data_IF_736151180195
#
_entry.id   IF_736151180195
#
_cell.length_a   1.000
_cell.length_b   1.000
_cell.length_c   1.000
_cell.angle_alpha   90.00
_cell.angle_beta   90.00
_cell.angle_gamma   90.00
#
_symmetry.space_group_name_H-M   'P 1'
#
loop_
_entity.id
_entity.type
_entity.pdbx_description
1 polymer ?
#
# COMPACT_ATOMS: atom_id res chain seq x y z
N UNK A 1 10.34 -7.32 30.35
CA UNK A 1 10.89 -6.37 31.86
C UNK A 1 10.22 -5.72 31.52
N UNK A 2 8.95 -5.53 32.41
CA UNK A 2 8.32 -4.41 32.95
C UNK A 2 8.53 -3.77 33.88
N UNK A 3 8.98 -2.51 34.37
CA UNK A 3 9.06 -1.67 35.00
C UNK A 3 8.10 -0.62 35.52
N UNK A 4 7.21 -1.09 37.00
CA UNK A 4 5.87 -0.16 37.58
C UNK A 4 6.89 0.92 38.54
N UNK A 5 6.49 2.06 38.61
CA UNK A 5 6.90 2.70 39.41
C UNK A 5 5.59 3.64 40.02
N UNK A 6 4.93 2.95 41.06
CA UNK A 6 4.13 3.38 42.05
C UNK A 6 4.61 4.71 42.84
N UNK A 7 3.92 6.00 42.95
CA UNK A 7 3.82 6.80 43.76
C UNK A 7 2.60 6.94 44.48
N UNK A 8 2.87 7.57 45.71
CA UNK A 8 1.20 7.41 46.47
C UNK A 8 1.17 8.69 46.80
N UNK A 9 -0.71 8.79 47.45
CA UNK A 9 -1.63 9.51 47.71
C UNK A 9 -1.14 10.42 49.08
N UNK A 10 -1.06 11.93 48.91
CA UNK A 10 -1.67 12.95 50.13
C UNK A 10 -2.59 13.14 50.09
N UNK A 11 -2.93 12.85 51.54
CA UNK A 11 -4.26 13.65 52.08
C UNK A 11 -4.07 14.98 52.60
N UNK A 12 -5.29 15.85 52.35
CA UNK A 12 -5.07 16.83 52.96
C UNK A 12 -6.60 17.37 53.31
N UNK A 13 -6.82 17.41 54.64
CA UNK A 13 -8.36 17.93 55.43
C UNK A 13 -8.01 19.35 55.46
N UNK A 14 -9.79 19.96 55.62
CA UNK A 14 -9.85 20.97 56.28
C UNK A 14 -11.36 21.29 56.61
N UNK A 15 -11.55 21.63 57.45
CA UNK A 15 -13.08 21.85 57.89
C UNK A 15 -12.99 22.88 57.95
N UNK A 16 -14.42 23.53 57.72
CA UNK A 16 -14.90 25.11 57.85
C UNK A 16 -16.05 25.12 57.86
N UNK A 17 -17.01 25.16 58.88
CA UNK A 17 -18.76 25.42 59.19
C UNK A 17 -18.47 26.76 59.16
N UNK A 18 -20.15 27.59 58.21
CA UNK A 18 -20.75 28.39 59.15
C UNK A 18 -21.72 28.91 58.35
N UNK A 19 -22.76 28.86 58.91
CA UNK A 19 -24.09 29.21 58.78
C UNK A 19 -24.90 30.55 57.86
N UNK A 20 -25.77 30.45 57.18
CA UNK A 20 -27.27 31.16 56.94
C UNK A 20 -27.01 32.16 56.17
N UNK A 21 -27.90 32.49 55.13
CA UNK A 21 -29.46 33.56 55.46
C UNK A 21 -29.92 33.42 54.22
N UNK A 22 -31.42 33.12 53.92
CA UNK A 22 -32.13 32.78 52.61
C UNK A 22 -32.15 34.54 52.10
N UNK A 23 -32.51 33.94 50.70
CA UNK A 23 -32.90 35.65 50.01
C UNK A 23 -33.23 34.37 48.77
N UNK A 24 -34.83 34.44 48.39
CA UNK A 24 -35.13 34.15 47.37
C UNK A 24 -35.06 35.01 46.32
N UNK A 25 -34.76 34.91 45.15
CA UNK A 25 -34.83 35.87 43.75
C UNK A 25 -34.39 35.11 42.70
N UNK A 26 -35.70 34.23 42.20
CA UNK A 26 -35.87 33.92 40.69
C UNK A 26 -34.98 34.49 39.84
N UNK A 27 -33.69 34.27 39.48
CA UNK A 27 -33.43 34.63 38.64
C UNK A 27 -33.22 32.95 37.37
N UNK A 28 -34.34 33.56 36.44
CA UNK A 28 -33.81 33.03 34.94
C UNK A 28 -32.34 32.81 34.25
N UNK A 29 -32.37 31.17 35.07
CA UNK A 29 -30.96 30.73 34.10
C UNK A 29 -31.11 30.57 32.59
N UNK A 30 -30.17 31.46 31.78
CA UNK A 30 -30.72 31.12 30.73
C UNK A 30 -29.81 29.15 30.69
N UNK A 31 -30.84 28.72 29.97
CA UNK A 31 -30.74 27.54 29.20
C UNK A 31 -29.39 27.44 27.99
N UNK A 32 -28.07 27.31 28.70
CA UNK A 32 -26.75 27.03 28.38
C UNK A 32 -27.21 25.70 28.01
N UNK A 33 -26.96 25.75 26.33
CA UNK A 33 -27.46 24.32 25.74
C UNK A 33 -25.93 23.68 25.98
N UNK A 34 -25.19 22.98 26.23
CA UNK A 34 -24.15 22.14 26.90
C UNK A 34 -24.04 21.34 25.41
N UNK A 35 -23.45 22.26 24.40
CA UNK A 35 -22.82 21.49 23.28
C UNK A 35 -21.87 20.06 23.63
N UNK A 36 -22.34 18.79 23.92
CA UNK A 36 -22.22 17.36 24.19
C UNK A 36 -21.13 17.64 23.11
N UNK A 37 -19.46 17.82 23.53
CA UNK A 37 -18.16 17.95 23.13
C UNK A 37 -18.57 16.22 23.29
N UNK A 38 -18.76 15.41 21.78
CA UNK A 38 -18.69 14.22 21.82
C UNK A 38 -17.04 13.70 21.97
N UNK A 39 -16.94 13.17 23.16
CA UNK A 39 -15.59 12.83 23.18
C UNK A 39 -15.73 11.28 22.74
N UNK A 40 -14.44 11.74 21.07
CA UNK A 40 -14.47 10.68 20.35
C UNK A 40 -13.71 9.54 21.68
N UNK A 41 -14.77 8.56 21.75
CA UNK A 41 -14.11 7.59 22.12
C UNK A 41 -12.82 6.95 21.45
N UNK A 42 -12.03 6.22 21.83
CA UNK A 42 -11.26 5.93 20.86
C UNK A 42 -11.39 4.65 19.85
N UNK A 43 -12.42 4.96 19.41
CA UNK A 43 -12.68 3.95 18.18
C UNK A 43 -11.68 3.51 17.52
N UNK A 44 -11.43 2.39 18.19
CA UNK A 44 -10.19 1.57 17.24
C UNK A 44 -11.09 1.18 15.66
N UNK A 45 -10.33 1.34 14.67
CA UNK A 45 -10.25 1.66 13.32
C UNK A 45 -10.07 0.10 12.96
N UNK A 46 -11.17 -0.40 12.80
CA UNK A 46 -10.79 -1.77 11.78
C UNK A 46 -11.13 -2.01 10.68
N UNK A 47 -11.38 -1.32 9.71
CA UNK A 47 -12.31 -1.37 8.59
C UNK A 47 -11.17 -1.37 7.66
N UNK A 48 -11.14 -2.18 6.65
CA UNK A 48 -10.38 -1.88 5.46
C UNK A 48 -11.10 -1.48 4.06
N UNK A 49 -11.23 -0.74 3.47
CA UNK A 49 -11.58 -0.68 1.91
C UNK A 49 -10.58 -1.08 1.07
N UNK A 50 -11.53 -1.95 0.06
CA UNK A 50 -10.75 -1.86 -1.21
C UNK A 50 -11.15 -1.11 -2.37
N UNK A 51 -10.32 0.00 -2.39
CA UNK A 51 -10.53 0.58 -3.60
C UNK A 51 -10.00 0.25 -4.98
N UNK A 52 -10.97 -0.81 -5.46
CA UNK A 52 -10.39 -1.35 -7.10
C UNK A 52 -10.11 -0.61 -8.11
N UNK A 53 -9.03 -0.58 -8.73
CA UNK A 53 -9.25 0.08 -10.40
C UNK A 53 -9.79 1.30 -9.82
N UNK A 54 -9.59 2.06 -8.79
CA UNK A 54 -10.23 3.60 -8.98
C UNK A 54 -8.87 4.88 -8.94
N UNK A 55 -8.77 5.63 -9.42
CA UNK A 55 -7.96 6.76 -9.69
C UNK A 55 -7.48 7.68 -8.44
N UNK A 56 -6.27 8.13 -8.54
CA UNK A 56 -6.01 8.44 -7.43
C UNK A 56 -6.27 9.69 -7.10
N UNK A 57 -6.85 10.27 -7.65
CA UNK A 57 -8.04 11.59 -7.34
C UNK A 57 -9.33 11.27 -6.79
N UNK A 58 -10.13 9.85 -7.16
CA UNK A 58 -11.27 9.50 -6.56
C UNK A 58 -11.21 9.32 -5.04
N UNK A 59 -9.73 8.58 -4.96
CA UNK A 59 -9.55 7.84 -3.29
C UNK A 59 -9.10 8.89 -2.59
N UNK A 60 -8.61 9.91 -2.97
CA UNK A 60 -8.07 11.26 -2.55
C UNK A 60 -9.82 11.83 -2.07
N UNK A 61 -10.25 12.09 -2.94
CA UNK A 61 -11.67 12.83 -2.11
C UNK A 61 -12.47 11.72 -1.70
N UNK A 62 -13.15 10.58 -1.56
CA UNK A 62 -13.26 9.36 -1.04
C UNK A 62 -12.59 9.89 0.62
N UNK A 63 -11.31 9.75 0.58
CA UNK A 63 -10.90 9.27 1.73
C UNK A 63 -11.02 11.16 2.50
N UNK A 64 -11.12 11.82 2.22
CA UNK A 64 -11.43 13.19 2.94
C UNK A 64 -12.98 13.44 3.11
N UNK A 65 -14.07 13.11 2.52
CA UNK A 65 -15.49 13.22 2.49
C UNK A 65 -16.20 12.10 3.29
N UNK A 66 -15.70 10.71 2.78
CA UNK A 66 -15.96 9.71 3.23
C UNK A 66 -15.80 8.87 4.43
N UNK A 67 -14.08 8.43 3.65
CA UNK A 67 -13.15 6.98 4.60
C UNK A 67 -13.17 7.65 5.87
N UNK A 68 -12.25 8.81 5.97
CA UNK A 68 -11.74 9.89 7.01
C UNK A 68 -12.92 9.64 8.01
N UNK A 69 -14.17 10.64 7.66
CA UNK A 69 -15.78 10.85 8.28
C UNK A 69 -15.78 9.41 8.91
N UNK A 70 -15.88 8.55 8.53
CA UNK A 70 -16.91 7.16 8.75
C UNK A 70 -15.21 6.40 9.58
N UNK A 71 -14.38 6.68 9.67
CA UNK A 71 -13.83 5.72 10.50
C UNK A 71 -12.77 5.13 9.86
N UNK A 72 -12.61 4.80 8.83
CA UNK A 72 -12.27 3.95 7.92
C UNK A 72 -10.45 3.69 8.38
N UNK A 73 -9.72 2.88 8.79
CA UNK A 73 -8.60 2.44 8.88
C UNK A 73 -7.77 2.54 7.18
N UNK A 74 -8.03 2.02 6.57
CA UNK A 74 -7.16 1.65 5.62
C UNK A 74 -8.01 1.71 4.49
N UNK A 75 -7.23 1.82 2.93
CA UNK A 75 -7.60 1.91 1.84
C UNK A 75 -6.52 0.58 1.05
N UNK A 76 -7.16 -0.10 0.69
CA UNK A 76 -5.79 -0.85 -0.35
C UNK A 76 -6.46 -0.51 -1.85
N UNK A 77 -5.21 0.07 -2.15
CA UNK A 77 -5.34 0.78 -3.82
C UNK A 77 -4.77 -0.52 -4.63
N UNK A 78 -4.99 -0.51 -6.09
CA UNK A 78 -4.79 -1.18 -7.27
C UNK A 78 -3.15 -1.27 -7.18
N UNK A 79 -2.73 -1.78 -8.72
CA UNK A 79 -0.71 -1.69 -8.54
C UNK A 79 -0.77 -0.43 -8.96
N UNK A 80 0.35 0.60 -8.16
CA UNK A 80 0.37 2.02 -8.31
C UNK A 80 1.83 1.95 -9.27
N UNK A 81 2.39 0.76 -9.79
CA UNK A 81 3.60 0.91 -10.80
C UNK A 81 3.07 0.65 -12.44
N UNK A 82 4.20 1.34 -13.13
CA UNK A 82 3.70 1.15 -14.15
C UNK A 82 3.71 -0.35 -14.89
N UNK A 83 2.41 -0.27 -15.74
CA UNK A 83 1.96 -1.25 -16.47
C UNK A 83 2.66 -1.23 -17.96
N UNK A 84 1.87 -2.31 -18.97
CA UNK A 84 1.64 -2.67 -20.10
C UNK A 84 0.23 -1.61 -20.22
N UNK A 85 -0.48 -1.34 -21.34
CA UNK A 85 -1.21 -0.43 -21.96
C UNK A 85 -2.38 -1.11 -21.68
N UNK A 86 -3.72 -0.51 -21.62
CA UNK A 86 -5.04 -1.25 -21.65
C UNK A 86 -5.54 -0.61 -20.59
N UNK A 87 -7.59 -0.87 -20.83
CA UNK A 87 -8.44 -0.46 -19.74
C UNK A 87 -8.56 -1.66 -19.12
N UNK A 88 -8.74 -3.03 -19.73
CA UNK A 88 -8.55 -4.31 -18.80
C UNK A 88 -7.95 -3.80 -17.05
N UNK A 89 -9.00 -4.62 -16.21
CA UNK A 89 -7.88 -4.32 -14.83
C UNK A 89 -7.22 -5.22 -14.62
N UNK A 90 -7.10 -6.37 -15.23
CA UNK A 90 -5.72 -7.50 -15.81
C UNK A 90 -4.40 -6.50 -15.89
N UNK A 91 -4.18 -5.10 -16.55
CA UNK A 91 -3.22 -4.72 -17.16
C UNK A 91 -2.47 -4.12 -16.20
N UNK A 92 -2.96 -3.93 -14.99
CA UNK A 92 -2.25 -3.37 -13.88
C UNK A 92 -1.60 -4.09 -13.07
N UNK A 93 -1.65 -5.85 -13.25
CA UNK A 93 -0.64 -6.76 -13.01
C UNK A 93 0.63 -7.40 -13.62
N UNK A 94 0.76 -6.71 -15.06
CA UNK A 94 1.54 -6.77 -15.89
C UNK A 94 2.94 -5.80 -15.36
N UNK A 95 3.44 -5.43 -14.34
CA UNK A 95 4.52 -4.01 -14.60
C UNK A 95 5.87 -4.54 -15.71
N UNK A 96 6.10 -3.31 -16.32
CA UNK A 96 7.08 -2.90 -17.11
C UNK A 96 8.10 -1.93 -16.20
N UNK A 97 7.85 -1.49 -15.11
CA UNK A 97 8.60 -0.84 -14.74
C UNK A 97 8.13 -0.31 -13.16
N UNK A 98 8.77 -0.22 -12.10
CA UNK A 98 8.38 0.54 -10.87
C UNK A 98 8.44 1.49 -10.60
N UNK A 99 8.42 2.34 -11.89
CA UNK A 99 7.96 4.49 -11.68
C UNK A 99 6.38 4.32 -11.20
N UNK A 100 5.78 5.24 -10.85
CA UNK A 100 4.94 5.53 -9.48
C UNK A 100 3.86 5.86 -10.75
N UNK A 101 3.84 5.97 -11.89
CA UNK A 101 2.81 6.51 -13.30
C UNK A 101 2.21 5.17 -13.79
N UNK A 102 0.80 5.19 -13.15
CA UNK A 102 0.30 3.61 -13.98
C UNK A 102 -1.43 4.26 -14.63
N UNK A 103 -1.80 3.40 -14.70
CA UNK A 103 -2.85 3.87 -15.74
C UNK A 103 -4.35 4.52 -14.79
N UNK A 104 -3.84 4.48 -13.40
CA UNK A 104 -4.86 5.26 -12.28
C UNK A 104 -4.55 6.44 -12.15
N UNK A 105 -3.95 7.12 -12.30
CA UNK A 105 -2.50 8.72 -12.45
C UNK A 105 -1.56 8.48 -11.94
N UNK A 106 -0.92 9.74 -12.24
CA UNK A 106 0.59 10.26 -12.43
C UNK A 106 1.50 9.78 -10.58
N UNK A 107 2.85 9.83 -11.08
CA UNK A 107 3.24 9.45 -9.41
C UNK A 107 2.80 10.95 -8.46
N UNK A 108 2.60 12.01 -8.77
CA UNK A 108 2.26 13.03 -8.26
C UNK A 108 1.03 13.14 -7.57
N UNK A 109 -0.26 12.35 -8.20
CA UNK A 109 -1.47 12.09 -8.07
C UNK A 109 -1.25 11.12 -7.01
N UNK A 110 -0.82 9.75 -6.96
CA UNK A 110 -0.68 8.97 -6.28
C UNK A 110 -0.02 9.03 -5.12
N UNK A 111 0.95 10.63 -4.60
CA UNK A 111 1.55 10.76 -3.61
C UNK A 111 0.42 11.89 -2.76
N UNK A 112 -0.18 12.91 -4.09
CA UNK A 112 -1.24 13.56 -3.08
C UNK A 112 -2.53 12.81 -2.30
N UNK A 113 -2.84 11.74 -3.20
CA UNK A 113 -3.76 10.80 -2.87
C UNK A 113 -3.33 10.30 -1.04
N UNK A 114 -2.05 9.58 -1.37
CA UNK A 114 -1.25 9.46 0.40
C UNK A 114 -1.25 10.32 1.41
N UNK A 115 -1.20 11.36 1.05
CA UNK A 115 -0.86 12.49 2.02
C UNK A 115 -2.28 13.19 2.11
N UNK A 116 -3.26 12.86 1.09
CA UNK A 116 -4.65 13.31 2.05
C UNK A 116 -5.51 12.23 2.56
N UNK A 117 -5.20 11.18 2.32
CA UNK A 117 -5.70 10.18 2.83
C UNK A 117 -4.94 10.01 4.31
N UNK A 118 -3.84 10.30 4.47
CA UNK A 118 -2.83 10.29 5.82
C UNK A 118 -3.66 11.65 6.46
N UNK A 119 -3.90 12.41 6.02
CA UNK A 119 -4.37 13.84 6.88
C UNK A 119 -5.56 13.25 7.21
N UNK A 120 -6.91 13.08 6.10
CA UNK A 120 -7.59 12.37 6.85
C UNK A 120 -7.98 11.16 8.00
N UNK A 121 -6.49 10.64 8.34
CA UNK A 121 -6.42 9.63 9.00
C UNK A 121 -6.51 8.21 8.79
N UNK A 122 -7.12 8.19 7.44
CA UNK A 122 -6.73 6.59 6.59
C UNK A 122 -5.30 6.47 5.85
N UNK A 123 -4.84 5.23 6.66
CA UNK A 123 -3.68 4.47 5.60
C UNK A 123 -4.03 4.08 4.61
N UNK A 124 -2.83 3.98 3.59
CA UNK A 124 -2.90 3.12 2.67
C UNK A 124 -2.39 2.53 2.56
N UNK A 125 -2.73 0.60 1.88
CA UNK A 125 -1.98 -0.55 1.67
C UNK A 125 -2.31 -0.44 0.17
N UNK A 126 -0.65 -0.52 -0.55
CA UNK A 126 -0.32 -0.81 -1.78
C UNK A 126 -0.69 -2.22 -1.93
N UNK A 127 -1.28 -2.40 -3.40
CA UNK A 127 -1.01 -3.68 -4.19
C UNK A 127 -0.15 -4.13 -4.76
N UNK A 128 1.03 -4.49 -4.49
CA UNK A 128 2.36 -4.68 -5.18
C UNK A 128 2.99 -6.30 -6.06
N UNK A 129 3.22 -6.22 -7.27
CA UNK A 129 3.48 -6.97 -8.15
C UNK A 129 4.87 -7.17 -8.18
N UNK A 130 5.04 -8.43 -7.37
CA UNK A 130 6.76 -8.95 -7.33
C UNK A 130 7.13 -10.45 -8.41
N UNK A 131 5.83 -11.14 -8.65
CA UNK A 131 6.16 -12.44 -9.11
C UNK A 131 6.92 -12.15 -10.33
N UNK A 132 5.85 -11.26 -11.10
CA UNK A 132 5.73 -11.28 -12.59
C UNK A 132 5.83 -9.52 -13.32
N UNK A 133 6.27 -10.02 -14.67
CA UNK A 133 6.34 -8.95 -15.40
C UNK A 133 5.21 -9.24 -16.40
N UNK A 134 5.28 -9.23 -17.54
CA UNK A 134 3.80 -9.27 -19.10
C UNK A 134 4.03 -10.52 -19.69
N UNK A 135 2.83 -10.91 -20.12
CA UNK A 135 2.78 -12.12 -20.37
C UNK A 135 2.02 -12.22 -22.13
N UNK A 136 1.71 -13.46 -22.16
CA UNK A 136 0.64 -14.09 -23.46
C UNK A 136 -0.23 -13.08 -24.06
N UNK A 137 -0.87 -11.85 -23.61
CA UNK A 137 -1.68 -10.38 -24.25
C UNK A 137 -0.98 -9.37 -24.19
N UNK A 138 -0.02 -9.98 -23.93
CA UNK A 138 0.93 -8.68 -25.10
C UNK A 138 1.28 -9.09 -26.33
N UNK A 139 1.71 -7.82 -27.37
CA UNK A 139 1.96 -7.89 -28.38
C UNK A 139 3.21 -8.35 -28.70
N UNK A 140 3.61 -8.82 -29.56
CA UNK A 140 5.25 -8.80 -30.20
C UNK A 140 5.84 -8.11 -30.36
N UNK A 141 7.29 -7.68 -30.21
CA UNK A 141 8.06 -6.67 -30.31
C UNK A 141 8.45 -5.93 -29.22
N UNK A 142 8.57 -4.42 -29.47
CA UNK A 142 9.59 -3.64 -28.98
C UNK A 142 8.04 -2.81 -28.51
N UNK A 143 7.26 -2.61 -27.53
CA UNK A 143 5.95 -2.09 -26.50
C UNK A 143 6.71 -0.91 -25.70
N UNK A 144 5.54 -0.15 -25.19
CA UNK A 144 5.50 1.20 -24.19
C UNK A 144 4.65 0.85 -23.18
N UNK A 145 4.94 1.06 -22.10
CA UNK A 145 4.01 1.37 -20.89
C UNK A 145 3.49 2.34 -20.41
N UNK A 146 2.22 2.71 -19.99
CA UNK A 146 1.87 4.24 -19.61
C UNK A 146 1.82 5.29 -19.70
N UNK A 147 3.41 4.74 -18.67
CA UNK A 147 4.19 6.02 -18.29
C UNK A 147 5.41 6.23 -19.78
N UNK A 148 5.61 5.20 -20.57
CA UNK A 148 6.34 5.61 -21.26
C UNK A 148 7.76 4.88 -21.30
N UNK A 149 7.91 3.77 -20.63
CA UNK A 149 8.97 2.85 -20.42
C UNK A 149 8.77 1.92 -21.61
N UNK A 150 10.06 1.68 -22.16
CA UNK A 150 10.26 0.88 -23.17
C UNK A 150 10.13 -0.67 -22.91
N UNK A 151 9.89 -1.77 -23.33
CA UNK A 151 10.39 -3.30 -22.85
C UNK A 151 9.56 -4.24 -23.99
N UNK A 152 10.23 -5.03 -24.16
CA UNK A 152 9.99 -6.43 -25.22
C UNK A 152 9.54 -7.81 -24.13
N UNK A 153 7.70 -8.18 -24.29
CA UNK A 153 7.69 -9.33 -23.49
C UNK A 153 7.75 -10.28 -24.36
N UNK A 154 8.32 -10.60 -25.57
CA UNK A 154 8.78 -11.76 -26.14
C UNK A 154 10.02 -11.96 -26.16
N UNK A 155 11.60 -11.37 -25.45
CA UNK A 155 12.78 -11.38 -25.41
C UNK A 155 12.81 -11.09 -23.81
N UNK A 156 11.98 -10.84 -22.77
CA UNK A 156 12.27 -10.46 -21.45
C UNK A 156 13.03 -9.16 -21.34
N UNK A 157 12.68 -8.57 -22.13
CA UNK A 157 13.50 -7.20 -21.73
C UNK A 157 12.98 -6.01 -21.28
N UNK A 158 13.27 -5.28 -20.13
CA UNK A 158 12.57 -4.17 -19.59
C UNK A 158 13.29 -3.51 -18.79
N UNK A 159 13.95 -2.62 -19.87
CA UNK A 159 14.84 -1.31 -19.31
C UNK A 159 14.12 -0.05 -18.34
N UNK A 160 12.94 -0.49 -17.90
CA UNK A 160 12.11 0.53 -17.26
C UNK A 160 12.44 -0.02 -15.65
N UNK A 161 13.10 -0.99 -15.72
CA UNK A 161 13.49 -1.38 -14.10
C UNK A 161 14.69 -0.75 -13.33
N UNK A 162 15.77 -0.08 -14.32
CA UNK A 162 16.74 0.51 -14.69
C UNK A 162 17.09 0.65 -13.17
N UNK A 163 17.70 1.06 -12.36
CA UNK A 163 18.65 1.78 -11.06
C UNK A 163 19.85 2.05 -11.54
N UNK A 164 20.54 2.96 -10.41
CA UNK A 164 21.98 3.20 -10.85
C UNK A 164 22.99 1.90 -10.74
N UNK A 165 22.81 0.94 -10.00
CA UNK A 165 23.33 -0.38 -9.68
C UNK A 165 23.16 -0.88 -10.66
N UNK A 166 21.93 -1.06 -11.05
CA UNK A 166 21.57 -1.96 -12.35
C UNK A 166 20.95 -1.33 -13.61
N UNK A 167 21.76 -0.41 -14.62
CA UNK A 167 21.24 0.27 -15.65
C UNK A 167 20.97 -0.36 -16.97
N UNK A 168 20.91 -1.95 -17.03
CA UNK A 168 20.10 -2.54 -18.37
C UNK A 168 18.92 -2.96 -17.61
N UNK A 169 18.62 -2.39 -16.41
CA UNK A 169 17.31 -2.86 -15.75
C UNK A 169 16.84 -4.29 -16.11
N UNK A 170 16.00 -4.71 -15.90
CA UNK A 170 15.54 -6.32 -16.40
C UNK A 170 15.84 -6.87 -17.82
N UNK A 171 16.56 -8.24 -17.72
CA UNK A 171 16.50 -8.63 -18.45
C UNK A 171 16.10 -10.20 -18.95
N UNK A 172 16.34 -10.84 -19.78
CA UNK A 172 15.81 -12.83 -19.80
C UNK A 172 16.54 -13.34 -18.75
N UNK A 173 18.16 -12.92 -18.23
CA UNK A 173 18.33 -14.03 -17.39
C UNK A 173 18.26 -13.68 -15.98
N UNK A 174 17.09 -12.57 -15.81
CA UNK A 174 16.95 -12.12 -14.80
C UNK A 174 15.17 -12.57 -14.13
N UNK A 175 15.07 -14.09 -15.19
CA UNK A 175 13.62 -14.65 -15.08
C UNK A 175 13.93 -16.19 -14.94
N UNK A 176 13.27 -16.89 -14.04
CA UNK A 176 13.36 -18.41 -13.94
C UNK A 176 13.15 -19.17 -15.19
N UNK A 177 14.17 -20.19 -15.31
CA UNK A 177 14.43 -20.89 -16.65
C UNK A 177 13.16 -21.69 -17.41
N UNK A 178 12.08 -21.74 -16.39
CA UNK A 178 10.91 -22.51 -17.11
C UNK A 178 10.10 -21.65 -17.28
N UNK A 179 9.88 -21.91 -18.71
CA UNK A 179 9.06 -21.11 -19.78
C UNK A 179 7.64 -21.46 -20.17
N UNK A 180 6.97 -22.73 -19.56
CA UNK A 180 5.99 -23.23 -19.51
C UNK A 180 4.77 -22.83 -18.44
N UNK A 181 3.76 -22.71 -18.68
CA UNK A 181 2.79 -22.16 -17.97
C UNK A 181 3.11 -23.15 -16.30
N UNK A 182 2.43 -22.87 -15.54
CA UNK A 182 2.40 -23.68 -14.28
C UNK A 182 0.86 -24.71 -14.83
N UNK A 183 0.97 -25.86 -14.48
CA UNK A 183 0.07 -27.13 -15.07
C UNK A 183 -0.15 -27.61 -13.59
N UNK A 184 0.42 -27.91 -12.78
CA UNK A 184 -0.03 -28.27 -11.26
C UNK A 184 0.78 -27.44 -10.11
N UNK A 185 -0.85 -27.00 -9.82
CA UNK A 185 -0.65 -26.26 -8.49
C UNK A 185 -0.35 -26.83 -7.51
N UNK A 186 -0.06 -28.41 -7.30
CA UNK A 186 0.37 -29.13 -5.90
C UNK A 186 1.96 -29.06 -6.03
N UNK A 187 2.54 -29.11 -7.12
CA UNK A 187 4.27 -28.79 -7.14
C UNK A 187 4.75 -27.31 -6.69
N UNK A 188 5.01 -27.89 -6.20
CA UNK A 188 5.79 -26.05 -5.18
C UNK A 188 6.71 -25.61 -6.12
N UNK A 189 7.74 -26.52 -6.44
CA UNK A 189 8.95 -26.15 -7.51
C UNK A 189 8.12 -25.55 -8.66
N UNK A 190 7.03 -25.99 -9.53
CA UNK A 190 6.85 -25.53 -10.94
C UNK A 190 5.85 -24.39 -10.37
N UNK A 191 5.25 -24.49 -9.23
CA UNK A 191 4.49 -22.93 -8.66
C UNK A 191 5.22 -21.89 -8.31
N UNK A 192 6.41 -22.19 -8.11
CA UNK A 192 7.32 -20.95 -7.70
C UNK A 192 8.50 -20.67 -8.77
N UNK A 193 8.84 -21.72 -9.81
CA UNK A 193 9.68 -20.99 -10.75
C UNK A 193 8.98 -21.53 -12.75
N UNK A 194 7.90 -21.89 -12.37
CA UNK A 194 6.94 -21.35 -13.53
C UNK A 194 6.27 -20.05 -14.22
N UNK A 195 5.71 -20.17 -14.90
CA UNK A 195 4.88 -18.65 -15.70
C UNK A 195 3.44 -19.05 -15.33
N UNK A 196 2.96 -18.20 -14.66
CA UNK A 196 2.00 -17.83 -13.98
C UNK A 196 1.45 -17.24 -15.05
N UNK A 197 0.08 -17.49 -15.88
CA UNK A 197 -0.73 -16.93 -17.01
C UNK A 197 0.43 -16.90 -18.17
N UNK A 198 1.49 -17.20 -18.73
CA UNK A 198 2.38 -16.86 -19.62
C UNK A 198 2.98 -15.57 -19.17
N UNK A 199 3.02 -15.14 -17.96
CA UNK A 199 3.55 -14.37 -17.41
C UNK A 199 5.01 -14.61 -17.37
N UNK A 200 6.25 -13.47 -17.69
CA UNK A 200 7.54 -13.44 -17.18
C UNK A 200 7.77 -13.53 -15.50
N UNK A 201 8.43 -15.04 -15.38
CA UNK A 201 8.76 -15.13 -13.60
C UNK A 201 9.87 -15.02 -13.16
N UNK A 202 9.83 -13.85 -12.52
CA UNK A 202 11.16 -13.37 -12.12
C UNK A 202 12.04 -14.73 -10.70
N UNK A 203 13.44 -14.61 -11.57
CA UNK A 203 14.19 -15.32 -10.36
C UNK A 203 14.23 -14.26 -9.13
N UNK A 204 13.28 -14.59 -8.40
CA UNK A 204 13.12 -13.95 -7.15
C UNK A 204 14.27 -14.55 -6.07
N UNK A 205 15.38 -15.12 -6.31
CA UNK A 205 16.76 -15.98 -5.43
C UNK A 205 17.62 -14.71 -6.31
N UNK A 206 17.59 -14.27 -7.06
CA UNK A 206 18.55 -13.01 -7.65
C UNK A 206 18.49 -11.83 -6.63
N UNK A 207 19.67 -11.29 -6.15
CA UNK A 207 20.39 -10.19 -5.38
C UNK A 207 19.73 -9.09 -6.25
N UNK A 208 19.76 -9.22 -7.33
CA UNK A 208 19.59 -7.95 -8.38
C UNK A 208 17.75 -7.71 -8.33
N UNK A 209 17.25 -8.95 -8.47
CA UNK A 209 15.90 -8.99 -8.49
C UNK A 209 15.33 -8.26 -7.08
N UNK A 210 16.00 -8.83 -6.05
CA UNK A 210 15.79 -8.63 -4.48
C UNK A 210 16.02 -7.41 -4.23
N UNK A 211 17.01 -6.54 -4.82
CA UNK A 211 17.48 -5.07 -4.86
C UNK A 211 16.72 -4.40 -5.10
N UNK A 212 16.38 -4.57 -6.97
CA UNK A 212 15.16 -3.95 -7.30
C UNK A 212 13.86 -3.82 -6.63
N UNK A 213 13.11 -4.93 -5.90
CA UNK A 213 12.09 -4.64 -5.52
C UNK A 213 11.68 -4.15 -4.44
N UNK A 214 12.92 -4.38 -3.46
CA UNK A 214 13.32 -3.69 -2.11
C UNK A 214 13.14 -1.76 -2.46
N UNK A 215 13.51 -1.63 -3.44
CA UNK A 215 13.84 -0.01 -3.75
C UNK A 215 12.28 0.41 -4.25
N UNK A 216 11.61 -0.70 -4.71
CA UNK A 216 10.16 -0.68 -5.06
C UNK A 216 9.62 -0.17 -3.78
N UNK A 217 9.44 -1.09 -2.78
CA UNK A 217 8.52 -1.08 -1.51
C UNK A 217 9.41 0.07 -0.68
N UNK A 218 10.46 0.40 -0.50
CA UNK A 218 11.05 1.54 0.07
C UNK A 218 10.35 3.05 -0.72
N UNK A 219 10.47 3.02 -2.06
CA UNK A 219 10.08 4.36 -2.37
C UNK A 219 8.49 4.43 -2.33
N UNK A 220 7.20 3.16 -2.38
CA UNK A 220 6.54 3.29 -2.03
C UNK A 220 6.12 3.71 -0.27
N UNK A 221 6.94 3.47 0.63
CA UNK A 221 6.97 3.74 1.91
C UNK A 221 7.15 4.89 2.04
N UNK A 222 8.22 5.55 1.44
CA UNK A 222 9.09 7.00 1.52
C UNK A 222 7.65 8.27 0.65
N UNK A 223 6.83 7.66 0.00
CA UNK A 223 5.51 8.23 -0.37
C UNK A 223 4.47 8.40 0.33
N UNK A 224 4.79 7.16 1.59
CA UNK A 224 3.90 7.46 3.00
C UNK A 224 2.39 5.82 3.26
N UNK A 225 3.19 5.16 2.00
CA UNK A 225 1.79 3.86 2.16
C UNK A 225 2.14 3.16 3.62
N UNK A 226 1.46 2.54 4.08
CA UNK A 226 1.63 1.74 5.45
C UNK A 226 1.47 0.29 5.93
N UNK A 227 0.86 -0.37 4.35
CA UNK A 227 1.15 -1.73 4.30
C UNK A 227 1.16 -2.08 2.77
N UNK A 228 1.14 -3.01 2.20
CA UNK A 228 1.46 -3.69 1.15
C UNK A 228 0.45 -5.20 0.94
N UNK A 229 0.07 -5.09 0.19
CA UNK A 229 -0.83 -6.64 -0.38
C UNK A 229 0.01 -7.03 -1.69
N UNK A 230 0.48 -8.60 -0.98
CA UNK A 230 1.33 -8.92 -1.99
C UNK A 230 0.96 -9.70 -2.77
N UNK A 231 0.94 -9.56 -4.53
CA UNK A 231 0.08 -10.10 -5.30
C UNK A 231 0.94 -11.56 -5.58
N UNK A 232 0.17 -12.57 -6.14
CA UNK A 232 0.17 -14.03 -6.54
C UNK A 232 1.68 -14.12 -5.50
N UNK A 233 2.03 -13.96 -3.82
CA UNK A 233 2.86 -14.23 -3.03
C UNK A 233 3.65 -15.50 -3.06
N UNK A 234 2.27 -16.72 -3.10
CA UNK A 234 2.22 -17.88 -3.42
C UNK A 234 3.48 -18.82 -4.27
N UNK A 235 3.59 -17.71 -5.46
CA UNK A 235 4.29 -17.82 -6.42
C UNK A 235 6.14 -17.54 -6.30
N UNK A 236 6.41 -16.88 -5.07
CA UNK A 236 7.31 -16.19 -4.90
C UNK A 236 8.00 -17.33 -3.76
N UNK A 237 9.77 -17.83 -3.71
CA UNK A 237 10.22 -18.27 -2.59
C UNK A 237 10.00 -17.60 -1.10
N UNK A 238 9.61 -18.45 -0.21
CA UNK A 238 9.51 -17.78 1.02
C UNK A 238 10.81 -17.17 1.19
N UNK A 239 12.01 -17.51 1.09
CA UNK A 239 12.95 -17.24 1.23
C UNK A 239 13.91 -15.92 0.68
N UNK A 240 13.23 -15.78 -0.68
CA UNK A 240 13.53 -14.50 -1.66
C UNK A 240 12.38 -13.24 -0.71
N UNK A 241 11.14 -13.77 -0.33
CA UNK A 241 10.63 -12.47 0.16
C UNK A 241 11.08 -11.89 1.59
N UNK A 242 11.51 -13.09 2.55
CA UNK A 242 12.22 -12.86 3.47
C UNK A 242 13.60 -11.88 2.80
N UNK A 243 14.32 -12.32 2.41
CA UNK A 243 15.52 -11.30 1.49
C UNK A 243 14.95 -10.01 1.41
N UNK A 244 13.95 -9.64 0.67
CA UNK A 244 13.40 -8.46 -0.29
C UNK A 244 13.05 -7.73 0.94
N UNK A 245 12.48 -8.39 2.32
CA UNK A 245 11.89 -7.64 3.14
C UNK A 245 13.35 -7.02 4.30
N UNK A 246 13.84 -7.82 4.36
CA UNK A 246 15.54 -7.32 5.26
C UNK A 246 16.42 -6.74 4.41
N UNK A 247 16.20 -6.71 3.09
CA UNK A 247 16.99 -4.94 2.28
C UNK A 247 16.03 -4.15 2.57
N UNK A 248 14.49 -4.08 2.65
CA UNK A 248 13.59 -3.00 2.49
C UNK A 248 13.43 -2.33 4.21
#
# INVERSE_FOLDING_TARGET
MVVQTNRPLGRVVAMGVTAAMACASLVAAPIVAQAQSKTQANQQKDVQVIAFQQTWNTIAKECTNTYGPEGVAYVEVSPPQESIQGTQWWTSYQPVSYKLDSKLGTEAEFKNMVQQCSAAGVGIIADVVLNQTTGADVAAGDQKGVAGSEYNGSTGSYPGFATKQYPDGITAADFHSCTKNISDYTNQKEVQECRLSSMWDFNSESEKVQDIQSDYLASLWNAGVRGFRMDAVKHIHTDSMKAIKEKF
#
